data_IF_816065896158
#
_entry.id   IF_816065896158
#
_cell.length_a   1.000
_cell.length_b   1.000
_cell.length_c   1.000
_cell.angle_alpha   90.00
_cell.angle_beta   90.00
_cell.angle_gamma   90.00
#
_symmetry.space_group_name_H-M   'P 1'
#
loop_
_entity.id
_entity.type
_entity.pdbx_description
1 polymer ?
#
# COMPACT_ATOMS: atom_id res chain seq x y z
N UNK A 1 -12.33 -27.10 -7.71
CA UNK A 1 -13.78 -25.75 -7.16
C UNK A 1 -12.17 -24.97 -6.75
N UNK A 2 -12.25 -23.61 -7.58
CA UNK A 2 -11.49 -22.65 -6.94
C UNK A 2 -12.46 -21.20 -6.94
N UNK A 3 -11.83 -20.86 -5.76
CA UNK A 3 -12.27 -19.14 -5.60
C UNK A 3 -11.52 -18.19 -6.32
N UNK A 4 -11.81 -16.86 -6.25
CA UNK A 4 -11.17 -15.88 -6.44
C UNK A 4 -10.52 -15.43 -5.06
N UNK A 5 -9.40 -15.09 -5.00
CA UNK A 5 -8.35 -14.72 -4.14
C UNK A 5 -9.19 -13.54 -3.55
N UNK A 6 -8.96 -13.14 -2.31
CA UNK A 6 -9.41 -11.69 -2.05
C UNK A 6 -8.19 -11.32 -0.91
N UNK A 7 -8.12 -9.60 -1.30
CA UNK A 7 -7.00 -8.94 -0.01
C UNK A 7 -7.78 -7.92 0.72
N UNK A 8 -7.25 -7.59 1.63
CA UNK A 8 -7.87 -6.66 2.11
C UNK A 8 -6.51 -5.29 2.94
N UNK A 9 -6.99 -4.31 3.27
CA UNK A 9 -6.12 -3.19 3.79
C UNK A 9 -6.88 -2.98 5.11
N UNK A 10 -5.98 -3.15 5.80
CA UNK A 10 -6.34 -2.79 7.69
C UNK A 10 -4.96 -1.69 8.10
N UNK A 11 -5.61 -1.50 9.49
CA UNK A 11 -4.44 -0.24 9.92
C UNK A 11 -3.98 -1.04 11.22
N UNK A 12 -3.02 -0.06 11.96
CA UNK A 12 -2.55 -1.19 13.13
C UNK A 12 -3.14 -0.50 14.92
N UNK A 13 -4.36 -0.12 14.77
CA UNK A 13 -4.92 -0.06 15.69
C UNK A 13 -5.55 -1.43 16.14
N UNK A 14 -6.27 -1.14 17.82
CA UNK A 14 -7.13 -2.51 18.23
C UNK A 14 -8.02 -2.78 17.23
N UNK A 15 -8.80 -2.29 17.39
CA UNK A 15 -9.97 -2.38 16.13
C UNK A 15 -9.60 -1.86 14.96
N UNK A 16 -9.06 -1.04 14.29
CA UNK A 16 -8.54 -1.01 12.90
C UNK A 16 -7.69 -2.26 12.32
N UNK A 17 -7.30 -2.55 13.49
CA UNK A 17 -5.85 -3.85 13.07
C UNK A 17 -6.84 -5.28 13.17
N UNK A 18 -6.83 -5.55 14.43
CA UNK A 18 -6.89 -6.55 14.85
C UNK A 18 -8.38 -7.82 15.25
N UNK A 19 -8.88 -6.56 15.49
CA UNK A 19 -10.35 -6.98 15.45
C UNK A 19 -10.69 -7.57 14.41
N UNK A 20 -10.73 -5.98 13.34
CA UNK A 20 -10.96 -5.79 11.94
C UNK A 20 -10.14 -7.51 11.25
N UNK A 21 -8.80 -7.84 11.11
CA UNK A 21 -8.81 -8.72 10.64
C UNK A 21 -9.10 -10.13 11.29
N UNK A 22 -9.47 -10.15 12.28
CA UNK A 22 -10.74 -11.33 13.05
C UNK A 22 -11.99 -11.58 11.98
N UNK A 23 -12.22 -10.21 12.14
CA UNK A 23 -13.81 -10.77 10.84
C UNK A 23 -13.67 -10.73 9.65
N UNK A 24 -12.38 -10.12 9.05
CA UNK A 24 -12.17 -10.85 7.35
C UNK A 24 -11.31 -11.76 7.37
N UNK A 25 -11.04 -12.66 8.21
CA UNK A 25 -9.77 -14.11 8.45
C UNK A 25 -11.52 -15.05 8.10
N UNK A 26 -12.82 -14.65 9.33
CA UNK A 26 -13.76 -15.00 9.33
C UNK A 26 -14.72 -14.86 7.73
N UNK A 27 -14.24 -13.70 6.56
CA UNK A 27 -14.85 -13.77 6.29
C UNK A 27 -14.04 -14.39 4.75
N UNK A 28 -12.56 -15.43 5.00
CA UNK A 28 -12.22 -16.07 3.91
C UNK A 28 -11.10 -14.99 3.05
N UNK A 29 -10.91 -14.08 3.84
CA UNK A 29 -10.12 -13.10 3.28
C UNK A 29 -8.46 -13.89 3.41
N UNK A 30 -7.71 -14.20 2.13
CA UNK A 30 -6.25 -15.02 1.50
C UNK A 30 -5.00 -13.71 1.53
N UNK A 31 -4.91 -12.37 2.17
CA UNK A 31 -4.16 -11.73 2.30
C UNK A 31 -4.60 -10.37 2.98
N UNK A 32 -3.39 -10.07 4.18
CA UNK A 32 -3.88 -8.50 4.44
C UNK A 32 -2.95 -7.77 4.32
N UNK A 33 -3.11 -6.14 4.26
CA UNK A 33 -2.25 -5.47 3.79
C UNK A 33 -2.10 -4.71 4.99
N UNK A 34 -1.17 -4.19 5.58
CA UNK A 34 -0.76 -2.96 6.61
C UNK A 34 -0.87 -1.71 6.07
N UNK A 35 -1.25 -0.95 5.83
CA UNK A 35 -1.27 -0.06 5.33
C UNK A 35 -1.35 1.23 5.94
N UNK A 36 -0.33 1.71 6.41
CA UNK A 36 0.02 3.18 6.94
C UNK A 36 0.89 3.48 6.35
N UNK A 37 0.73 5.69 6.32
CA UNK A 37 1.43 6.46 5.48
C UNK A 37 2.35 7.15 6.04
N UNK A 38 2.82 6.34 7.14
CA UNK A 38 4.06 6.68 7.85
C UNK A 38 4.81 5.32 8.79
N UNK A 39 5.65 5.10 8.47
CA UNK A 39 6.20 3.64 9.35
C UNK A 39 6.24 4.27 10.65
N UNK A 40 5.45 5.14 11.06
CA UNK A 40 6.13 5.70 12.66
C UNK A 40 6.07 4.67 13.63
N UNK A 41 7.13 4.76 14.35
CA UNK A 41 7.33 4.19 15.36
C UNK A 41 7.35 2.47 14.66
N UNK A 42 8.71 1.65 13.39
CA UNK A 42 9.11 0.96 13.50
C UNK A 42 8.59 -0.28 14.18
N UNK A 43 8.96 0.27 15.92
CA UNK A 43 8.63 -0.02 17.33
C UNK A 43 7.36 -1.10 17.36
N UNK A 44 6.45 -0.24 16.88
CA UNK A 44 5.00 -0.37 16.95
C UNK A 44 4.57 -1.32 15.74
N UNK A 45 4.75 -0.84 14.72
CA UNK A 45 4.72 -1.99 13.30
C UNK A 45 4.91 -3.32 13.72
N UNK A 46 5.86 -3.40 14.41
CA UNK A 46 6.90 -5.03 14.86
C UNK A 46 6.11 -5.69 15.80
N UNK A 47 5.92 -4.91 16.87
CA UNK A 47 5.22 -5.39 18.07
C UNK A 47 3.71 -5.55 17.23
N UNK A 48 3.17 -5.13 16.50
CA UNK A 48 2.01 -5.15 16.03
C UNK A 48 1.84 -6.70 15.50
N UNK A 49 2.81 -6.63 13.98
CA UNK A 49 2.90 -7.79 13.31
C UNK A 49 3.12 -9.75 13.88
N UNK A 50 4.29 -8.87 15.47
CA UNK A 50 4.09 -10.08 16.33
C UNK A 50 3.60 -10.49 17.10
N UNK A 51 2.38 -9.71 17.09
CA UNK A 51 0.82 -9.96 17.91
C UNK A 51 0.22 -10.36 16.69
N UNK A 52 0.17 -10.06 15.74
CA UNK A 52 -0.51 -10.31 14.26
C UNK A 52 -0.10 -11.80 14.00
N UNK A 53 1.37 -12.28 13.61
CA UNK A 53 1.93 -13.41 13.51
C UNK A 53 1.24 -14.67 14.55
N UNK A 54 1.63 -14.38 15.75
CA UNK A 54 0.70 -14.95 16.93
C UNK A 54 -0.64 -15.73 16.87
N UNK A 55 -1.72 -14.25 16.52
CA UNK A 55 -3.31 -14.92 16.50
C UNK A 55 -3.34 -15.29 14.80
N UNK A 56 -3.02 -15.02 13.81
CA UNK A 56 -3.32 -15.51 12.46
C UNK A 56 -1.94 -16.19 11.93
N UNK A 57 -1.16 -17.02 12.48
CA UNK A 57 0.04 -17.29 12.03
C UNK A 57 -0.06 -18.40 10.60
N UNK A 58 -1.50 -18.74 9.48
CA UNK A 58 -1.47 -19.18 8.27
C UNK A 58 -1.73 -17.80 7.50
N UNK A 59 -2.56 -16.68 7.84
CA UNK A 59 -2.37 -15.44 7.22
C UNK A 59 -1.16 -14.80 6.53
N UNK A 60 -1.03 -14.78 5.18
CA UNK A 60 0.01 -14.05 4.60
C UNK A 60 -0.37 -12.55 4.68
N UNK A 61 0.90 -11.45 5.12
CA UNK A 61 0.76 -10.09 5.36
C UNK A 61 1.56 -9.83 4.49
N UNK A 62 1.12 -8.36 4.12
CA UNK A 62 2.14 -7.42 3.54
C UNK A 62 2.39 -6.34 4.46
N UNK A 63 3.62 -5.84 4.18
CA UNK A 63 3.45 -4.99 5.01
C UNK A 63 4.50 -3.65 4.08
N UNK A 64 3.94 -2.47 4.50
CA UNK A 64 4.57 -1.10 4.15
C UNK A 64 3.89 0.18 4.57
N UNK A 65 4.33 1.23 4.12
CA UNK A 65 5.14 1.45 3.12
C UNK A 65 6.78 1.30 3.10
N UNK A 66 7.65 0.88 2.62
CA UNK A 66 9.17 0.52 2.72
C UNK A 66 9.65 2.10 2.09
N UNK A 67 10.75 2.73 2.62
CA UNK A 67 11.31 3.75 2.05
C UNK A 67 13.32 3.59 1.74
N UNK A 68 13.60 3.15 2.78
CA UNK A 68 15.48 3.15 2.40
C UNK A 68 15.66 1.89 3.33
N UNK A 69 17.07 1.41 2.98
CA UNK A 69 17.46 0.78 3.73
C UNK A 69 17.65 0.42 4.82
N UNK A 70 18.28 1.80 5.41
CA UNK A 70 18.33 2.04 6.64
C UNK A 70 17.25 1.26 7.55
N UNK A 71 16.03 1.35 7.10
CA UNK A 71 14.51 1.07 7.98
C UNK A 71 14.69 -0.21 7.91
N UNK A 72 15.23 -0.81 6.65
CA UNK A 72 15.48 -2.17 6.70
C UNK A 72 16.31 -3.14 7.23
N UNK A 73 17.59 -2.21 7.61
CA UNK A 73 18.69 -3.27 8.55
C UNK A 73 17.76 -3.79 10.18
N UNK A 74 17.47 -2.98 10.65
CA UNK A 74 16.44 -3.40 11.40
C UNK A 74 15.23 -4.55 11.06
N UNK A 75 14.79 -4.44 9.89
CA UNK A 75 13.52 -5.46 9.70
C UNK A 75 13.76 -6.77 9.46
N UNK A 76 12.97 -7.41 10.63
CA UNK A 76 13.12 -8.62 11.16
C UNK A 76 11.86 -9.35 9.83
N UNK A 77 12.64 -9.75 9.02
CA UNK A 77 12.49 -9.49 7.55
C UNK A 77 11.12 -11.34 8.04
N UNK A 78 11.73 -12.04 8.83
CA UNK A 78 10.67 -13.12 9.45
C UNK A 78 9.19 -13.03 9.74
N UNK A 79 8.61 -12.00 9.37
CA UNK A 79 6.98 -11.27 10.14
C UNK A 79 6.04 -10.95 8.47
N UNK A 80 7.25 -10.60 7.63
CA UNK A 80 6.35 -10.23 6.58
C UNK A 80 6.65 -11.42 5.50
N UNK A 81 5.42 -11.23 4.59
CA UNK A 81 5.49 -12.43 3.77
C UNK A 81 5.23 -11.77 2.43
N UNK A 82 5.19 -10.03 2.19
CA UNK A 82 5.71 -9.47 1.57
C UNK A 82 6.11 -7.82 1.58
N UNK A 83 6.90 -7.05 0.58
CA UNK A 83 6.71 -5.99 1.13
C UNK A 83 6.33 -4.69 0.28
N UNK A 84 5.59 -3.50 0.84
CA UNK A 84 4.94 -2.73 -0.18
C UNK A 84 5.62 -1.25 -0.21
N UNK A 85 6.09 -1.32 -1.29
CA UNK A 85 7.26 -0.08 -1.42
C UNK A 85 6.67 1.31 -2.17
N UNK A 86 6.91 2.68 -1.62
CA UNK A 86 6.32 4.13 -2.30
C UNK A 86 5.89 4.64 -0.77
N UNK A 87 6.30 5.66 -0.70
CA UNK A 87 6.04 7.12 -0.36
C UNK A 87 5.96 8.11 -1.29
N UNK A 88 4.80 8.78 -1.59
CA UNK A 88 4.66 10.76 -1.96
C UNK A 88 5.06 10.06 -3.74
N UNK A 89 4.75 8.75 -4.21
CA UNK A 89 4.88 8.82 -5.89
C UNK A 89 3.62 8.61 -6.50
N UNK A 90 2.81 8.25 -5.51
CA UNK A 90 0.85 8.07 -5.80
C UNK A 90 0.23 9.97 -6.35
N UNK A 91 0.09 9.50 -7.72
CA UNK A 91 -0.39 10.82 -8.34
C UNK A 91 -1.14 11.79 -7.19
N UNK A 92 -1.87 11.34 -6.49
CA UNK A 92 -3.02 12.00 -5.64
C UNK A 92 -2.56 12.00 -4.03
N UNK A 93 -0.74 11.59 -3.93
CA UNK A 93 -0.32 11.59 -2.87
C UNK A 93 0.49 12.76 -2.25
N UNK A 94 -0.05 13.97 -1.67
CA UNK A 94 0.65 14.67 -1.12
C UNK A 94 2.01 14.33 -0.08
N UNK A 95 1.98 13.83 0.48
CA UNK A 95 3.04 13.36 1.30
C UNK A 95 4.25 13.78 1.00
N UNK A 96 4.73 13.97 0.45
CA UNK A 96 6.02 14.49 -0.23
C UNK A 96 6.14 16.27 -0.22
N UNK A 97 4.76 16.46 -0.99
CA UNK A 97 4.95 18.05 -0.46
C UNK A 97 4.62 18.76 0.57
N UNK A 98 3.65 18.05 1.83
CA UNK A 98 3.38 18.57 2.50
C UNK A 98 3.80 18.02 4.12
N UNK A 99 4.33 16.89 3.84
CA UNK A 99 5.16 16.27 4.92
C UNK A 99 7.03 16.24 4.59
N UNK A 100 7.45 16.82 3.25
CA UNK A 100 8.75 16.93 3.25
C UNK A 100 9.27 15.52 2.57
N UNK A 101 8.70 14.55 3.27
CA UNK A 101 9.30 13.08 3.28
C UNK A 101 8.76 12.26 1.89
N UNK A 102 9.64 11.47 1.02
CA UNK A 102 9.32 10.85 0.16
C UNK A 102 10.94 10.47 -0.55
N UNK A 103 10.88 9.28 -1.27
CA UNK A 103 11.62 8.80 -1.97
C UNK A 103 11.36 8.81 -3.24
N UNK A 104 12.94 8.78 -4.68
CA UNK A 104 11.78 7.86 -5.67
C UNK A 104 11.73 7.23 -5.62
N UNK A 105 10.77 6.62 -6.55
CA UNK A 105 10.47 4.84 -6.49
C UNK A 105 11.19 3.94 -6.72
N UNK A 106 11.42 4.06 -8.11
CA UNK A 106 12.85 3.38 -8.62
C UNK A 106 14.09 3.04 -7.67
N UNK A 107 14.26 4.11 -6.98
CA UNK A 107 15.36 4.08 -6.05
C UNK A 107 14.59 3.23 -4.83
N UNK A 108 13.49 3.52 -4.27
CA UNK A 108 13.48 2.89 -3.24
C UNK A 108 12.51 1.23 -3.05
N UNK A 109 12.27 0.82 -4.50
CA UNK A 109 12.62 -0.17 -5.16
C UNK A 109 13.73 -0.61 -5.02
N UNK A 110 15.08 0.04 -5.75
CA UNK A 110 16.04 -1.06 -5.72
C UNK A 110 16.65 -1.16 -4.41
N UNK A 111 16.91 -0.17 -3.84
CA UNK A 111 17.22 -0.16 -2.05
C UNK A 111 16.11 -1.56 -1.73
N UNK A 112 15.19 -1.48 -1.64
CA UNK A 112 13.79 -2.76 -0.84
C UNK A 112 14.72 -3.96 -1.43
N UNK A 113 15.20 -3.97 -3.00
CA UNK A 113 15.45 -5.32 -3.10
C UNK A 113 16.70 -5.99 -3.22
N UNK A 114 17.72 -5.00 -2.77
CA UNK A 114 18.74 -5.52 -1.87
C UNK A 114 18.70 -6.44 -0.56
N UNK A 115 17.68 -6.17 -0.01
CA UNK A 115 17.45 -6.86 1.39
C UNK A 115 16.02 -8.28 1.23
N UNK A 116 15.00 -7.61 0.59
CA UNK A 116 14.25 -8.45 -0.09
C UNK A 116 14.62 -10.04 -0.85
N UNK A 117 15.59 -9.78 -1.65
CA UNK A 117 16.42 -10.49 -2.15
C UNK A 117 17.19 -12.03 -1.21
N UNK A 118 17.92 -11.32 -0.49
CA UNK A 118 18.37 -11.76 0.48
C UNK A 118 17.87 -12.86 1.22
N UNK A 119 16.39 -12.25 1.50
CA UNK A 119 15.21 -13.18 2.53
C UNK A 119 14.25 -13.82 1.38
N UNK A 120 13.99 -13.50 -0.16
CA UNK A 120 13.63 -14.21 -0.56
C UNK A 120 11.90 -13.54 -0.25
N UNK A 121 11.72 -12.23 0.03
CA UNK A 121 10.60 -11.75 -0.03
C UNK A 121 10.35 -10.87 -0.84
N UNK A 122 8.77 -11.43 -1.79
CA UNK A 122 8.46 -10.74 -2.76
C UNK A 122 8.22 -9.42 -2.68
N UNK A 123 8.26 -7.99 -3.53
CA UNK A 123 7.94 -6.82 -3.45
C UNK A 123 6.78 -6.05 -4.36
N UNK A 124 5.88 -5.34 -3.62
CA UNK A 124 4.92 -4.34 -4.22
C UNK A 124 5.25 -3.05 -4.57
N UNK A 125 5.75 -2.56 -5.74
CA UNK A 125 5.59 -1.16 -6.34
C UNK A 125 4.37 -0.95 -5.73
N UNK A 126 4.34 0.67 -4.85
CA UNK A 126 2.93 0.98 -5.01
C UNK A 126 2.81 2.22 -4.77
N UNK A 127 2.58 2.75 -6.26
CA UNK A 127 2.30 4.06 -6.49
C UNK A 127 3.07 4.46 -7.99
N UNK A 128 3.35 5.28 -8.23
CA UNK A 128 3.88 6.33 -9.59
C UNK A 128 4.02 5.31 -11.04
N UNK A 129 3.06 4.61 -11.27
CA UNK A 129 2.74 4.41 -12.09
C UNK A 129 1.76 4.65 -13.45
N UNK A 130 2.00 5.41 -14.57
CA UNK A 130 1.38 6.60 -15.17
C UNK A 130 1.15 5.40 -16.73
N UNK A 131 2.19 5.02 -17.01
CA UNK A 131 1.98 4.30 -18.65
C UNK A 131 2.85 2.34 -17.92
N UNK A 132 2.06 1.95 -19.11
CA UNK A 132 2.48 0.45 -19.35
C UNK A 132 4.22 0.31 -19.10
N UNK A 133 5.09 1.59 -19.57
CA UNK A 133 6.01 1.20 -19.63
C UNK A 133 7.15 1.37 -17.89
N UNK A 134 6.26 1.84 -17.25
CA UNK A 134 6.19 2.04 -15.73
C UNK A 134 6.50 1.14 -15.31
N UNK A 135 5.75 0.56 -15.25
CA UNK A 135 5.25 -1.29 -14.77
C UNK A 135 6.59 -1.96 -15.34
N UNK A 136 7.14 -1.94 -16.64
CA UNK A 136 8.45 -2.79 -16.92
C UNK A 136 9.58 -2.39 -16.40
N UNK A 137 9.35 -0.47 -15.91
CA UNK A 137 10.54 -0.07 -15.28
C UNK A 137 10.62 -1.24 -13.61
N UNK A 138 9.28 -1.00 -12.95
CA UNK A 138 9.02 -1.29 -11.82
C UNK A 138 9.64 -2.63 -11.43
N UNK A 139 8.87 -3.59 -12.29
CA UNK A 139 9.92 -4.30 -12.49
C UNK A 139 11.44 -4.89 -12.69
N UNK A 140 11.54 -4.64 -13.45
CA UNK A 140 13.49 -4.23 -13.89
C UNK A 140 14.35 -3.81 -12.61
N UNK A 141 14.07 -3.22 -11.78
CA UNK A 141 14.27 -2.49 -10.67
C UNK A 141 13.89 -3.02 -9.64
N UNK A 142 13.45 -4.42 -9.65
CA UNK A 142 13.20 -5.27 -8.71
C UNK A 142 11.92 -5.29 -7.75
N UNK A 143 10.76 -5.19 -8.05
CA UNK A 143 9.84 -5.19 -7.85
C UNK A 143 9.33 -7.22 -8.68
N UNK A 144 8.27 -7.37 -7.90
CA UNK A 144 7.46 -8.56 -8.58
C UNK A 144 6.10 -7.98 -8.39
N UNK A 145 5.45 -7.59 -8.36
CA UNK A 145 4.39 -7.06 -8.70
C UNK A 145 4.32 -5.56 -8.48
N UNK A 146 3.09 -4.99 -8.60
CA UNK A 146 2.69 -3.48 -8.61
C UNK A 146 1.62 -3.38 -8.73
N UNK A 147 1.68 -2.26 -7.79
CA UNK A 147 -0.14 -1.85 -7.29
C UNK A 147 -0.13 -0.17 -7.59
N UNK A 148 -1.66 -0.70 -8.68
CA UNK A 148 -2.08 0.30 -9.29
C UNK A 148 -3.21 1.08 -9.26
N UNK A 149 -3.34 2.35 -8.93
CA UNK A 149 -4.44 3.08 -8.28
C UNK A 149 -5.21 3.93 -9.79
N UNK A 150 -4.73 5.42 -10.22
CA UNK A 150 -5.00 6.14 -11.30
C UNK A 150 -5.45 5.35 -12.27
N UNK A 151 -4.64 4.17 -12.70
CA UNK A 151 -4.73 3.88 -13.80
C UNK A 151 -6.38 2.42 -13.68
N UNK A 152 -6.45 2.10 -12.89
CA UNK A 152 -7.81 1.35 -12.46
C UNK A 152 -8.98 2.37 -11.82
N UNK A 153 -9.08 4.14 -11.61
CA UNK A 153 -9.91 4.73 -11.54
C UNK A 153 -10.24 5.17 -13.06
N UNK A 154 -11.72 5.37 -13.41
CA UNK A 154 -12.79 5.10 -14.29
C UNK A 154 -13.34 4.49 -15.12
N UNK A 155 -12.81 3.33 -13.97
CA UNK A 155 -13.25 1.84 -14.78
C UNK A 155 -14.82 1.43 -14.92
N UNK A 156 -15.50 0.79 -15.13
CA UNK A 156 -16.94 0.40 -14.56
C UNK A 156 -16.91 -0.51 -13.49
N UNK A 157 -15.78 -1.01 -13.29
CA UNK A 157 -15.90 -1.85 -12.21
C UNK A 157 -15.88 -0.97 -10.60
N UNK A 158 -15.53 0.57 -11.08
CA UNK A 158 -14.76 1.04 -9.61
C UNK A 158 -16.49 1.81 -8.68
N UNK A 159 -16.57 1.34 -7.73
CA UNK A 159 -17.68 2.22 -6.93
C UNK A 159 -17.80 3.55 -6.63
N UNK A 160 -16.80 4.30 -7.67
CA UNK A 160 -17.20 5.77 -6.93
C UNK A 160 -18.07 6.36 -8.44
N UNK A 161 -18.44 7.49 -8.02
CA UNK A 161 -19.61 7.81 -9.08
C UNK A 161 -18.81 8.39 -10.39
N UNK A 162 -19.25 8.27 -11.80
CA UNK A 162 -19.18 9.19 -12.85
C UNK A 162 -19.74 10.13 -12.76
N UNK A 163 -19.08 11.46 -13.28
CA UNK A 163 -20.22 12.68 -13.30
C UNK A 163 -19.34 13.20 -14.86
N UNK A 164 -20.85 13.82 -15.76
CA UNK A 164 -20.39 14.11 -16.99
C UNK A 164 -19.80 15.18 -17.39
N UNK A 165 -18.85 15.99 -17.69
CA UNK A 165 -18.51 16.93 -17.21
C UNK A 165 -19.07 17.72 -18.92
N UNK A 166 -19.84 18.74 -18.72
CA UNK A 166 -20.04 19.74 -20.12
C UNK A 166 -19.98 19.61 -21.31
N UNK A 167 -18.20 19.34 -20.96
CA UNK A 167 -17.66 19.56 -22.27
C UNK A 167 -17.51 18.04 -23.24
N UNK A 168 -18.23 17.52 -22.59
CA UNK A 168 -18.33 15.68 -23.29
C UNK A 168 -17.60 14.76 -22.40
N UNK A 169 -16.89 14.79 -21.80
CA UNK A 169 -16.17 14.05 -21.01
C UNK A 169 -16.56 13.39 -19.65
N UNK A 170 -16.68 12.29 -19.83
CA UNK A 170 -17.22 11.27 -18.48
C UNK A 170 -15.69 11.64 -17.49
N UNK A 171 -16.12 12.11 -16.52
CA UNK A 171 -14.76 12.36 -15.53
C UNK A 171 -15.29 10.93 -13.30
N UNK A 172 -14.32 10.54 -13.26
CA UNK A 172 -14.57 10.16 -11.99
C UNK A 172 -13.71 11.04 -10.96
N UNK A 173 -13.89 11.07 -9.49
CA UNK A 173 -13.06 11.84 -8.79
C UNK A 173 -12.72 11.18 -7.97
N UNK A 174 -11.09 10.89 -7.70
CA UNK A 174 -10.38 10.40 -7.56
C UNK A 174 -9.81 10.88 -6.33
N UNK A 175 -9.33 10.14 -5.14
CA UNK A 175 -9.29 10.70 -3.91
C UNK A 175 -8.10 9.89 -2.74
N UNK A 176 -7.23 10.36 -2.30
CA UNK A 176 -6.47 9.68 -1.35
C UNK A 176 -7.13 9.31 -0.09
N UNK A 177 -6.74 7.84 0.65
CA UNK A 177 -7.23 7.47 1.82
C UNK A 177 -7.02 8.94 3.15
N UNK A 178 -5.82 10.18 3.10
CA UNK A 178 -6.00 10.84 4.07
C UNK A 178 -6.77 11.87 3.45
N UNK A 179 -7.66 12.14 2.77
CA UNK A 179 -8.31 13.31 2.34
C UNK A 179 -9.51 13.68 3.81
N UNK A 180 -9.62 14.25 4.54
CA UNK A 180 -10.43 14.64 4.94
C UNK A 180 -11.68 15.50 4.67
N UNK A 181 -13.31 15.08 4.49
CA UNK A 181 -13.69 16.48 3.80
C UNK A 181 -15.01 16.93 5.57
N UNK A 182 -14.65 18.05 5.31
CA UNK A 182 -15.81 18.68 6.31
C UNK A 182 -15.90 20.03 5.59
N UNK A 183 -17.42 20.27 4.83
CA UNK A 183 -18.68 21.08 4.83
C UNK A 183 -18.36 22.17 3.51
N UNK A 184 -17.61 21.62 2.34
CA UNK A 184 -17.25 22.35 0.96
C UNK A 184 -16.42 22.94 0.93
N UNK A 185 -15.28 23.06 1.73
CA UNK A 185 -14.42 23.56 1.57
C UNK A 185 -13.04 22.77 2.21
N UNK A 186 -11.77 23.03 1.21
CA UNK A 186 -10.72 21.71 1.08
C UNK A 186 -9.43 22.32 2.13
N UNK A 187 -9.11 22.42 3.15
CA UNK A 187 -7.69 22.16 3.50
C UNK A 187 -7.42 21.01 4.63
N UNK A 188 -5.59 20.89 4.58
CA UNK A 188 -5.25 19.66 5.56
C UNK A 188 -4.45 20.28 6.53
N UNK A 189 -4.92 19.67 7.82
CA UNK A 189 -4.70 19.68 9.58
C UNK A 189 -5.29 20.40 10.40
#
# INVERSE_FOLDING_TARGET
MGRLLVGAAVGVGESEGINRIRTLEKAGVDVIVIDTAHGHSENVIWEKLKKFKKKFPKLPVVVGKMLQRKQQKNFKTKWADALKVGIGPGSICTTRIIAGVGVPQLHAISETFKIAKKNNIPIISDGGIKYSGDIAKAIAFGADVVMIGSLFAGTDENHLEKYFYPKGKNIQIIRGKQVTRRYGKWFSR
#
